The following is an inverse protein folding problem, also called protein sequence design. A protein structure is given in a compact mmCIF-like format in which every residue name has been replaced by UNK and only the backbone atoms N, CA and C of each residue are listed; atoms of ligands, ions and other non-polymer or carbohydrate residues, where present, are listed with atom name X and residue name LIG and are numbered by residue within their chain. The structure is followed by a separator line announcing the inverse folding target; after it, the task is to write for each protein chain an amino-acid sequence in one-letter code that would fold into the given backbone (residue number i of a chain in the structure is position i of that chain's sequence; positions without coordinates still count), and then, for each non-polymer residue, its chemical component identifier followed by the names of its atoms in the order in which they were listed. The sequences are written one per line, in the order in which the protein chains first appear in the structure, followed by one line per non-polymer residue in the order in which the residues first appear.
data_IF_904559542372
#
_entry.id   IF_904559542372
#
_cell.length_a   1.000
_cell.length_b   1.000
_cell.length_c   1.000
_cell.angle_alpha   90.00
_cell.angle_beta   90.00
_cell.angle_gamma   90.00
#
_symmetry.space_group_name_H-M   'P 1'
#
loop_
_entity.id
_entity.type
_entity.pdbx_description
1 polymer ?
#
# COMPACT_ATOMS: atom_id res chain seq x y z
N UNK A 1 54.38 31.46 3.69
CA UNK A 1 52.87 31.26 4.37
C UNK A 1 52.78 32.64 4.90
N UNK A 2 51.81 33.12 4.12
CA UNK A 2 50.91 34.42 5.13
C UNK A 2 49.91 33.98 6.36
N UNK A 3 50.54 34.17 7.74
CA UNK A 3 49.68 33.55 9.15
C UNK A 3 48.80 34.74 9.29
N UNK A 4 47.36 35.00 8.86
CA UNK A 4 47.15 36.24 9.14
C UNK A 4 46.40 35.81 10.89
N UNK A 5 47.06 36.64 11.60
CA UNK A 5 46.51 36.32 12.76
C UNK A 5 44.97 36.64 12.74
N UNK A 6 44.15 37.06 12.31
CA UNK A 6 42.85 37.05 12.85
C UNK A 6 41.98 36.23 12.18
N UNK A 7 42.67 35.19 11.41
CA UNK A 7 42.00 34.25 10.91
C UNK A 7 41.45 32.54 11.68
N UNK A 8 42.54 32.47 12.59
CA UNK A 8 41.88 31.86 14.16
C UNK A 8 41.07 32.83 14.50
N UNK A 9 40.87 33.71 14.90
CA UNK A 9 40.06 34.20 15.73
C UNK A 9 38.41 34.15 14.99
N UNK A 10 39.06 34.84 13.75
CA UNK A 10 37.28 34.50 12.36
C UNK A 10 36.76 33.42 12.48
N UNK A 11 37.64 32.43 12.48
CA UNK A 11 36.85 30.50 12.75
C UNK A 11 36.46 30.25 14.32
N UNK A 12 37.15 31.03 15.01
CA UNK A 12 36.71 30.73 16.47
C UNK A 12 35.15 31.60 16.22
N UNK A 13 35.57 32.84 16.03
CA UNK A 13 33.74 33.54 16.63
C UNK A 13 32.92 32.66 15.52
N UNK A 14 33.02 32.44 14.21
CA UNK A 14 32.29 31.27 13.60
C UNK A 14 31.31 30.30 14.22
N UNK A 15 32.69 29.13 14.75
CA UNK A 15 32.25 28.07 15.38
C UNK A 15 31.52 28.63 16.31
N UNK A 16 31.67 29.43 17.18
CA UNK A 16 30.97 29.87 18.60
C UNK A 16 29.47 30.56 18.17
N UNK A 17 29.35 30.97 16.84
CA UNK A 17 27.89 31.37 16.21
C UNK A 17 27.36 30.28 15.66
N UNK A 18 27.90 29.62 15.26
CA UNK A 18 27.13 28.21 14.95
C UNK A 18 26.99 27.25 16.23
N UNK A 19 27.34 27.22 17.41
CA UNK A 19 27.17 26.58 17.91
C UNK A 19 26.20 27.07 19.00
N UNK A 20 25.85 28.23 19.22
CA UNK A 20 25.52 28.98 19.58
C UNK A 20 24.07 29.27 19.01
N UNK A 21 23.90 28.89 17.62
CA UNK A 21 22.93 28.63 16.61
C UNK A 21 22.42 27.42 17.00
N UNK A 22 22.73 26.47 16.88
CA UNK A 22 22.48 25.08 17.31
C UNK A 22 21.97 24.63 18.43
N UNK A 23 22.18 25.54 19.71
CA UNK A 23 21.81 25.53 20.82
C UNK A 23 20.32 25.91 20.76
N UNK A 24 19.92 27.33 20.54
CA UNK A 24 19.11 27.97 20.06
C UNK A 24 18.28 27.15 19.16
N UNK A 25 18.54 26.78 18.17
CA UNK A 25 17.58 25.83 17.58
C UNK A 25 17.08 24.64 18.33
N UNK A 26 17.93 23.95 19.02
CA UNK A 26 17.38 22.85 20.31
C UNK A 26 16.58 22.93 21.05
N UNK A 27 17.15 24.63 21.60
CA UNK A 27 16.32 24.85 23.16
C UNK A 27 14.95 25.49 22.28
N UNK A 28 14.13 25.40 21.07
CA UNK A 28 13.35 26.18 20.59
C UNK A 28 12.80 25.45 19.79
N UNK A 29 13.19 23.84 19.60
CA UNK A 29 12.41 22.72 18.93
C UNK A 29 11.01 22.52 19.02
N UNK A 30 10.78 22.82 20.47
CA UNK A 30 9.35 22.52 20.60
C UNK A 30 8.23 22.98 19.85
N UNK A 31 8.73 24.75 20.14
CA UNK A 31 8.19 25.99 19.31
C UNK A 31 8.07 25.86 17.71
N UNK A 32 9.15 25.43 17.14
CA UNK A 32 9.37 25.47 15.95
C UNK A 32 8.82 24.26 15.44
N UNK A 33 8.36 23.27 15.61
CA UNK A 33 7.95 21.99 15.28
C UNK A 33 6.56 22.53 14.89
N UNK A 34 5.55 22.63 15.81
CA UNK A 34 4.25 23.23 14.89
C UNK A 34 4.25 23.78 13.84
N UNK A 35 5.26 24.70 14.04
CA UNK A 35 5.23 25.91 12.62
C UNK A 35 6.14 25.15 11.08
N UNK A 36 6.63 24.26 11.53
CA UNK A 36 7.39 23.44 10.52
C UNK A 36 6.39 22.32 10.02
N UNK A 37 5.38 22.19 10.72
CA UNK A 37 3.92 20.98 10.07
C UNK A 37 3.26 21.75 9.40
N UNK A 38 3.62 22.77 8.70
CA UNK A 38 2.91 23.69 8.38
C UNK A 38 3.24 24.12 6.73
N UNK A 39 4.07 23.67 6.85
CA UNK A 39 4.96 23.74 5.35
C UNK A 39 5.65 22.72 4.90
N UNK A 40 4.44 22.18 4.16
CA UNK A 40 4.86 21.05 3.08
C UNK A 40 6.01 21.26 2.40
N UNK A 41 6.94 19.58 2.57
CA UNK A 41 7.93 19.49 2.31
C UNK A 41 7.96 19.67 0.54
N UNK A 42 8.12 21.00 -0.10
CA UNK A 42 8.22 20.98 -1.61
C UNK A 42 9.20 20.15 -2.02
N UNK A 43 8.59 19.19 -2.35
CA UNK A 43 9.49 17.77 -3.10
C UNK A 43 9.25 18.23 -4.61
N UNK A 44 10.45 17.98 -5.74
CA UNK A 44 10.70 18.47 -6.42
C UNK A 44 9.59 17.28 -7.58
N UNK A 45 9.41 16.01 -7.22
CA UNK A 45 8.46 15.66 -7.77
C UNK A 45 6.87 15.49 -7.69
N UNK A 46 7.08 16.28 -6.61
CA UNK A 46 4.77 16.85 -6.59
C UNK A 46 4.37 17.56 -7.83
N UNK A 47 5.67 19.14 -7.55
CA UNK A 47 4.99 19.24 -8.98
C UNK A 47 5.30 18.95 -10.11
N UNK A 48 6.97 18.17 -10.53
CA UNK A 48 7.12 17.80 -11.67
C UNK A 48 6.02 16.69 -12.88
N UNK A 49 5.53 15.59 -11.51
CA UNK A 49 5.13 14.72 -11.91
C UNK A 49 2.95 14.94 -11.71
N UNK A 50 2.98 15.50 -10.35
CA UNK A 50 1.61 15.58 -10.68
C UNK A 50 0.87 17.35 -10.29
N UNK A 51 1.53 18.08 -10.04
CA UNK A 51 0.71 19.11 -10.42
C UNK A 51 0.60 19.49 -11.89
N UNK A 52 1.33 19.16 -13.07
CA UNK A 52 1.90 19.29 -14.37
C UNK A 52 0.32 19.67 -14.86
N UNK A 53 0.12 20.22 -16.04
CA UNK A 53 -0.97 20.59 -16.91
C UNK A 53 -1.33 19.04 -18.01
N UNK A 54 -0.17 18.44 -17.81
CA UNK A 54 -0.07 17.48 -18.60
C UNK A 54 -0.19 16.00 -18.02
N UNK A 55 -0.33 14.88 -18.64
CA UNK A 55 -0.67 13.62 -17.83
C UNK A 55 1.25 12.98 -18.16
N UNK A 56 1.41 12.07 -17.36
CA UNK A 56 2.74 11.59 -17.08
C UNK A 56 3.16 10.59 -18.51
N UNK A 57 4.13 10.86 -19.08
CA UNK A 57 4.72 10.17 -19.91
C UNK A 57 6.12 9.00 -19.24
N UNK A 58 5.89 7.93 -19.80
CA UNK A 58 6.60 7.04 -18.91
C UNK A 58 6.93 5.95 -20.46
N UNK A 59 8.18 5.30 -20.63
CA UNK A 59 8.49 4.78 -20.77
C UNK A 59 9.43 3.51 -20.76
N UNK A 60 8.96 2.59 -20.35
CA UNK A 60 9.93 1.61 -19.91
C UNK A 60 10.88 0.68 -20.55
N UNK A 61 12.37 0.86 -20.62
CA UNK A 61 13.13 -0.02 -21.65
C UNK A 61 13.84 -1.32 -20.71
N UNK A 62 13.23 -1.95 -21.46
CA UNK A 62 13.86 -3.55 -21.19
C UNK A 62 14.11 -4.50 -22.11
N UNK A 63 14.71 -5.65 -22.12
CA UNK A 63 14.52 -6.78 -23.14
C UNK A 63 13.50 -7.27 -23.22
N UNK A 64 12.82 -7.37 -24.26
CA UNK A 64 11.65 -8.36 -24.40
C UNK A 64 11.22 -9.41 -23.76
N UNK A 65 12.38 -9.99 -23.46
CA UNK A 65 12.36 -11.30 -23.12
C UNK A 65 12.02 -11.48 -21.58
N UNK A 66 12.98 -10.08 -21.03
CA UNK A 66 12.50 -10.16 -19.48
C UNK A 66 11.44 -9.60 -19.24
N UNK A 67 10.67 -8.61 -20.39
CA UNK A 67 9.37 -7.99 -19.91
C UNK A 67 8.42 -9.34 -20.08
N UNK A 68 8.60 -10.06 -21.03
CA UNK A 68 7.58 -11.66 -21.03
C UNK A 68 7.67 -12.42 -19.76
N UNK A 69 8.96 -12.59 -19.08
CA UNK A 69 9.28 -13.09 -18.44
C UNK A 69 8.41 -12.53 -16.64
N UNK A 70 8.82 -11.61 -16.87
CA UNK A 70 7.84 -10.48 -15.32
C UNK A 70 6.91 -10.94 -15.88
N UNK A 71 5.78 -10.56 -17.17
CA UNK A 71 4.48 -10.99 -17.06
C UNK A 71 3.89 -12.11 -16.51
N UNK A 72 4.89 -13.25 -17.26
CA UNK A 72 4.72 -14.72 -17.11
C UNK A 72 4.85 -14.87 -15.17
N UNK A 73 5.55 -14.52 -14.90
CA UNK A 73 6.00 -14.39 -13.35
C UNK A 73 5.76 -13.30 -12.63
N UNK A 74 4.45 -12.79 -13.00
CA UNK A 74 3.55 -11.44 -12.01
C UNK A 74 3.25 -12.28 -10.76
N UNK A 75 2.88 -13.34 -10.20
CA UNK A 75 2.50 -13.71 -9.19
C UNK A 75 3.73 -13.63 -8.04
N UNK A 76 4.75 -13.77 -8.39
CA UNK A 76 5.83 -13.92 -7.74
C UNK A 76 6.43 -12.65 -6.98
N UNK A 77 5.69 -11.66 -7.43
CA UNK A 77 6.10 -10.39 -7.25
C UNK A 77 7.50 -9.52 -7.21
N UNK A 78 8.70 -10.14 -7.80
CA UNK A 78 10.08 -10.22 -7.61
C UNK A 78 10.54 -9.42 -9.21
N UNK A 79 11.44 -8.30 -8.32
CA UNK A 79 12.14 -7.38 -9.38
C UNK A 79 12.76 -7.40 -10.47
N UNK A 80 12.41 -6.97 -11.51
CA UNK A 80 12.88 -6.73 -13.08
C UNK A 80 13.84 -5.47 -12.92
N UNK A 81 15.05 -5.58 -13.38
CA UNK A 81 16.00 -4.50 -14.12
C UNK A 81 15.22 -3.92 -15.70
N UNK A 82 15.06 -2.22 -15.40
CA UNK A 82 14.61 -1.29 -16.84
C UNK A 82 15.55 -0.40 -16.51
N UNK A 83 15.63 0.13 -17.30
CA UNK A 83 15.84 1.51 -17.61
C UNK A 83 14.19 2.43 -17.89
N UNK A 84 13.91 3.41 -17.36
CA UNK A 84 12.56 4.08 -17.55
C UNK A 84 13.19 6.18 -18.24
N UNK A 85 12.18 6.07 -18.78
CA UNK A 85 12.19 7.72 -19.14
C UNK A 85 10.35 7.82 -18.66
N UNK A 86 10.90 8.94 -17.97
CA UNK A 86 10.15 10.15 -17.17
C UNK A 86 10.05 11.24 -17.50
N UNK A 87 9.15 12.02 -18.40
CA UNK A 87 8.65 12.94 -19.18
C UNK A 87 9.96 13.64 -19.60
N UNK A 88 10.84 12.50 -20.41
CA UNK A 88 12.02 12.94 -21.37
C UNK A 88 13.10 12.50 -20.26
N UNK A 89 13.06 12.28 -19.08
CA UNK A 89 13.92 12.40 -17.77
C UNK A 89 14.78 11.05 -17.55
N UNK A 90 15.32 10.20 -18.22
CA UNK A 90 15.86 9.10 -18.16
C UNK A 90 16.50 8.88 -16.78
N UNK A 91 16.44 7.53 -15.63
CA UNK A 91 16.77 7.03 -15.19
C UNK A 91 17.01 5.29 -15.49
N UNK A 92 18.21 4.93 -14.84
CA UNK A 92 18.38 3.61 -15.20
C UNK A 92 18.37 2.36 -14.53
N UNK A 93 18.72 1.88 -14.38
CA UNK A 93 18.63 -0.21 -13.43
C UNK A 93 17.68 0.91 -12.22
N UNK A 94 16.28 0.77 -12.86
CA UNK A 94 14.74 0.96 -11.90
C UNK A 94 14.49 -0.12 -11.87
N UNK A 95 13.81 -0.66 -10.78
CA UNK A 95 13.09 -1.78 -10.06
C UNK A 95 11.62 -1.52 -10.84
N UNK A 96 11.02 -2.93 -11.73
CA UNK A 96 10.00 -3.20 -11.88
C UNK A 96 9.41 -4.05 -11.40
N UNK A 97 8.22 -4.32 -11.08
CA UNK A 97 7.34 -5.83 -10.90
C UNK A 97 6.03 -5.66 -10.68
N UNK A 98 5.04 -6.49 -11.46
CA UNK A 98 3.75 -6.61 -11.00
C UNK A 98 3.45 -6.62 -9.73
N UNK A 99 2.02 -5.65 -9.75
CA UNK A 99 1.43 -5.56 -8.16
C UNK A 99 -0.03 -5.82 -8.00
N UNK A 100 -0.69 -5.85 -6.94
CA UNK A 100 -1.73 -6.43 -6.24
C UNK A 100 -2.38 -7.52 -5.31
N UNK A 101 -3.28 -7.70 -5.38
CA UNK A 101 -3.72 -9.10 -4.49
C UNK A 101 -4.94 -9.30 -6.17
N UNK A 102 -6.12 -9.12 -5.35
CA UNK A 102 -7.37 -9.71 -6.82
C UNK A 102 -6.52 -9.69 -7.53
N UNK A 103 -6.55 -8.11 -8.01
CA UNK A 103 -6.31 -7.99 -9.46
C UNK A 103 -5.16 -8.30 -9.96
N UNK A 104 -3.93 -8.71 -9.54
CA UNK A 104 -2.62 -9.75 -9.75
C UNK A 104 -3.31 -10.87 -10.24
N UNK A 105 -4.14 -11.57 -9.32
CA UNK A 105 -4.46 -12.92 -9.32
C UNK A 105 -5.01 -13.35 -10.84
N UNK A 106 -6.35 -12.60 -10.54
CA UNK A 106 -7.38 -12.70 -11.40
C UNK A 106 -6.63 -12.19 -13.21
N UNK A 107 -5.68 -11.40 -13.43
CA UNK A 107 -5.19 -11.17 -14.55
C UNK A 107 -4.20 -12.00 -14.80
N UNK A 108 -3.36 -12.79 -14.12
CA UNK A 108 -2.98 -13.95 -14.04
C UNK A 108 -3.27 -15.21 -14.68
N UNK A 109 -4.35 -15.47 -14.42
CA UNK A 109 -5.12 -16.28 -14.33
C UNK A 109 -6.42 -16.41 -15.80
N UNK A 110 -6.35 -15.38 -16.25
CA UNK A 110 -6.81 -15.37 -17.91
C UNK A 110 -5.30 -14.78 -18.49
N UNK A 111 -5.04 -15.80 -19.94
CA UNK A 111 -4.07 -16.04 -20.52
C UNK A 111 -4.63 -14.85 -21.29
N UNK A 112 -5.73 -14.30 -21.86
CA UNK A 112 -5.70 -12.77 -22.84
C UNK A 112 -5.58 -11.73 -21.95
N UNK A 113 -5.35 -11.43 -21.09
CA UNK A 113 -5.23 -10.08 -20.43
C UNK A 113 -4.22 -10.36 -19.56
N UNK A 114 -3.21 -9.28 -20.04
CA UNK A 114 -1.83 -8.62 -19.45
C UNK A 114 -2.01 -7.72 -18.72
N UNK A 115 -2.99 -6.65 -18.41
CA UNK A 115 -3.27 -5.25 -17.94
C UNK A 115 -2.95 -5.14 -16.28
N UNK A 116 -1.19 -5.62 -16.23
CA UNK A 116 -1.11 -5.45 -14.39
C UNK A 116 -0.92 -3.90 -14.42
N UNK A 117 -1.37 -3.63 -12.77
CA UNK A 117 -0.79 -3.04 -12.52
C UNK A 117 0.84 -3.18 -11.81
N UNK A 118 1.75 -2.41 -11.87
CA UNK A 118 3.42 -2.21 -11.73
C UNK A 118 4.01 -1.32 -10.55
N UNK A 119 4.60 -1.43 -9.84
CA UNK A 119 5.61 -0.90 -8.88
C UNK A 119 6.47 -0.19 -9.16
N UNK A 120 7.05 0.94 -9.56
CA UNK A 120 8.33 0.97 -9.89
C UNK A 120 9.48 1.59 -8.65
N UNK A 121 10.47 1.03 -8.22
CA UNK A 121 11.37 1.68 -7.31
C UNK A 121 13.01 2.06 -8.10
N UNK A 122 13.20 3.42 -7.53
CA UNK A 122 14.29 3.84 -8.25
C UNK A 122 15.36 3.15 -7.69
N UNK A 123 15.45 2.92 -6.46
CA UNK A 123 16.73 2.83 -5.88
C UNK A 123 17.22 1.08 -5.60
N UNK A 124 15.87 0.00 -6.06
CA UNK A 124 15.96 -1.14 -5.83
C UNK A 124 17.18 -2.04 -6.57
N UNK A 125 18.25 -0.90 -7.58
CA UNK A 125 19.59 -1.94 -7.87
C UNK A 125 20.57 -0.47 -8.01
N UNK A 126 20.18 0.54 -7.44
CA UNK A 126 20.99 1.84 -7.20
C UNK A 126 20.67 2.45 -5.92
N UNK A 127 20.92 2.22 -4.68
CA UNK A 127 21.31 2.57 -3.26
C UNK A 127 20.89 3.91 -3.32
N UNK A 128 19.88 4.89 -2.64
CA UNK A 128 19.46 5.65 -2.99
C UNK A 128 19.07 6.79 -4.15
N UNK A 129 19.09 6.33 -5.16
CA UNK A 129 18.34 6.72 -6.45
C UNK A 129 16.41 7.35 -6.61
N UNK A 130 16.13 8.41 -6.83
CA UNK A 130 15.06 8.85 -6.70
C UNK A 130 14.38 9.54 -7.68
N UNK A 131 13.57 9.43 -8.10
CA UNK A 131 13.15 10.17 -9.30
C UNK A 131 12.35 11.52 -8.76
N UNK A 132 12.96 12.63 -8.79
CA UNK A 132 13.02 13.71 -8.20
C UNK A 132 12.88 14.10 -6.57
N UNK A 133 13.41 13.01 -5.96
CA UNK A 133 13.02 12.71 -5.10
C UNK A 133 11.94 11.39 -4.14
N UNK A 134 11.48 11.14 -5.21
CA UNK A 134 10.14 9.70 -5.33
C UNK A 134 11.02 9.01 -5.32
N UNK A 135 10.60 8.14 -4.05
CA UNK A 135 11.22 6.69 -4.01
C UNK A 135 10.49 5.41 -5.12
N UNK A 136 9.18 5.62 -5.01
CA UNK A 136 8.66 4.70 -5.83
C UNK A 136 7.23 5.23 -6.14
N UNK A 137 7.26 4.67 -7.16
CA UNK A 137 5.84 4.89 -8.53
C UNK A 137 4.61 4.08 -8.55
N UNK A 138 3.67 3.89 -8.67
CA UNK A 138 2.73 2.91 -8.23
C UNK A 138 1.84 3.36 -9.62
N UNK A 139 1.63 2.78 -10.77
CA UNK A 139 1.24 2.70 -11.41
C UNK A 139 -0.34 1.73 -12.13
N UNK A 140 -1.28 1.77 -11.43
CA UNK A 140 -3.09 1.19 -11.70
C UNK A 140 -3.30 1.30 -12.58
N UNK A 141 -3.57 0.07 -12.87
CA UNK A 141 -4.63 -0.36 -13.91
C UNK A 141 -6.11 0.03 -14.40
N UNK A 142 -6.49 0.45 -13.42
CA UNK A 142 -7.77 0.59 -12.90
C UNK A 142 -8.71 -0.47 -13.21
N UNK A 143 -8.52 -1.84 -12.82
CA UNK A 143 -8.84 -3.33 -13.08
C UNK A 143 -9.94 -3.42 -13.18
N UNK A 144 -10.62 -2.53 -11.63
CA UNK A 144 -12.24 -2.71 -11.18
C UNK A 144 -13.00 -1.57 -11.39
N UNK A 145 -12.49 -0.84 -11.98
CA UNK A 145 -13.10 0.47 -12.39
C UNK A 145 -13.14 1.16 -14.16
N UNK A 146 -14.05 0.37 -14.56
CA UNK A 146 -14.67 0.76 -15.64
C UNK A 146 -14.38 2.41 -16.09
N UNK A 147 -14.54 3.56 -15.59
CA UNK A 147 -14.55 5.03 -15.51
C UNK A 147 -13.23 5.28 -15.98
N UNK A 148 -12.26 4.33 -15.08
CA UNK A 148 -10.75 4.95 -15.59
C UNK A 148 -10.40 6.35 -13.98
N UNK A 149 -11.67 6.63 -13.41
CA UNK A 149 -11.89 7.99 -13.09
C UNK A 149 -12.09 7.71 -10.94
N UNK A 150 -12.57 6.60 -10.62
CA UNK A 150 -12.85 6.71 -9.57
C UNK A 150 -11.93 6.94 -8.86
N UNK A 151 -10.66 6.10 -8.88
CA UNK A 151 -9.87 6.63 -7.67
C UNK A 151 -8.82 8.24 -7.74
N UNK A 152 -8.52 8.43 -9.58
CA UNK A 152 -8.63 9.60 -9.33
C UNK A 152 -9.59 10.92 -8.73
N UNK A 153 -10.30 10.56 -8.82
CA UNK A 153 -11.46 11.98 -8.48
C UNK A 153 -11.16 11.75 -6.94
N UNK A 154 -11.13 10.51 -6.32
CA UNK A 154 -10.92 10.65 -4.45
C UNK A 154 -9.97 11.01 -4.32
N UNK A 155 -8.64 10.51 -4.69
CA UNK A 155 -7.29 11.47 -4.27
C UNK A 155 -7.94 13.01 -4.46
N UNK A 156 -8.46 13.46 -5.68
CA UNK A 156 -8.60 14.84 -5.71
C UNK A 156 -9.18 15.14 -5.02
N UNK A 157 -10.56 14.84 -4.09
CA UNK A 157 -11.22 15.27 -3.36
C UNK A 157 -10.41 15.11 -1.90
N UNK A 158 -9.45 14.42 -1.83
CA UNK A 158 -8.66 14.50 -0.20
C UNK A 158 -7.59 15.32 -0.47
N UNK A 159 -7.13 15.49 -1.90
CA UNK A 159 -6.12 17.21 -1.90
C UNK A 159 -6.94 17.94 -1.50
N UNK A 160 -8.74 18.03 -2.10
CA UNK A 160 -8.86 19.31 -2.05
C UNK A 160 -9.71 19.56 -0.31
N UNK A 161 -9.65 18.33 0.36
CA UNK A 161 -9.69 18.35 1.84
C UNK A 161 -8.63 18.89 2.40
N UNK A 162 -7.62 19.22 2.02
CA UNK A 162 -6.73 18.66 2.68
C UNK A 162 -6.22 17.55 3.67
N UNK A 163 -6.21 16.49 3.21
CA UNK A 163 -5.87 15.32 3.66
C UNK A 163 -4.65 14.90 3.56
N UNK A 164 -4.19 14.25 4.50
CA UNK A 164 -2.68 13.13 3.86
C UNK A 164 -2.93 11.71 3.45
N UNK A 165 -3.11 12.11 1.34
CA UNK A 165 -3.08 11.10 0.76
C UNK A 165 -2.21 11.55 -0.49
N UNK A 166 -1.45 9.85 -0.85
CA UNK A 166 -1.29 9.80 -2.64
C UNK A 166 -1.53 11.10 -3.40
N UNK A 167 -0.66 11.84 -3.79
CA UNK A 167 -0.87 12.34 -5.03
C UNK A 167 -0.88 11.09 -5.96
N UNK A 168 -1.58 11.87 -6.93
CA UNK A 168 -2.08 10.80 -8.21
C UNK A 168 -2.33 11.65 -9.59
N UNK A 169 -1.81 11.41 -10.86
CA UNK A 169 -1.70 11.81 -12.07
C UNK A 169 -1.92 10.60 -12.98
N UNK A 170 -3.02 10.95 -14.48
CA UNK A 170 -3.28 9.85 -15.33
C UNK A 170 -1.44 9.98 -15.80
N UNK A 171 -1.32 8.55 -16.04
CA UNK A 171 0.27 8.05 -17.09
C UNK A 171 -0.12 7.34 -18.25
N UNK A 172 0.18 8.08 -19.36
CA UNK A 172 0.65 7.07 -21.13
C UNK A 172 1.70 6.15 -20.07
N UNK A 173 1.55 4.82 -20.66
CA UNK A 173 2.80 3.90 -20.61
C UNK A 173 2.69 3.57 -21.87
N UNK A 174 4.46 3.65 -22.24
CA UNK A 174 5.45 2.78 -23.42
C UNK A 174 6.03 2.21 -22.87
N UNK A 175 6.11 1.03 -23.33
CA UNK A 175 7.44 -0.39 -23.37
C UNK A 175 8.14 -0.32 -24.42
N UNK A 176 9.34 -0.16 -24.60
CA UNK A 176 9.95 -0.27 -25.41
C UNK A 176 10.07 1.02 -26.70
N UNK A 177 9.36 1.88 -26.04
CA UNK A 177 8.81 3.11 -27.20
C UNK A 177 7.52 2.78 -27.97
N UNK A 178 6.70 1.56 -27.18
CA UNK A 178 5.18 0.82 -28.15
C UNK A 178 4.61 1.28 -27.29
N UNK A 179 3.17 1.69 -27.51
CA UNK A 179 2.02 2.12 -26.72
C UNK A 179 1.59 0.85 -25.29
N UNK A 180 1.48 1.07 -24.48
CA UNK A 180 0.91 -0.10 -23.52
C UNK A 180 -0.80 0.58 -22.92
N UNK A 181 -0.62 1.56 -22.77
CA UNK A 181 -1.90 2.17 -22.19
C UNK A 181 -2.01 3.42 -21.17
N UNK A 182 -3.07 3.31 -20.73
CA UNK A 182 -3.53 4.55 -19.84
C UNK A 182 -3.68 3.73 -18.59
N UNK A 183 -2.69 4.45 -17.45
CA UNK A 183 -2.87 4.38 -15.90
C UNK A 183 -2.77 5.11 -15.18
N UNK A 184 -3.36 4.92 -13.81
CA UNK A 184 -2.97 6.07 -12.95
C UNK A 184 -1.87 6.01 -12.37
N UNK A 185 -1.07 7.00 -12.53
CA UNK A 185 -0.01 7.20 -11.58
C UNK A 185 -0.40 7.57 -9.77
N UNK A 186 0.42 7.08 -9.27
CA UNK A 186 -0.06 7.04 -7.52
C UNK A 186 1.63 7.19 -6.54
N UNK A 187 1.17 8.04 -6.65
CA UNK A 187 2.80 8.39 -4.95
C UNK A 187 2.55 6.70 -3.96
N UNK A 188 3.40 6.61 -3.84
CA UNK A 188 3.86 5.09 -2.87
C UNK A 188 3.55 5.69 -1.50
N UNK A 189 2.71 5.38 -0.11
CA UNK A 189 2.68 5.66 1.01
C UNK A 189 4.21 5.06 1.43
N UNK A 190 5.07 5.40 1.21
CA UNK A 190 6.15 5.22 1.70
C UNK A 190 7.07 6.34 2.11
N UNK A 191 8.77 6.61 2.23
CA UNK A 191 9.54 7.52 2.40
C UNK A 191 9.33 8.65 2.01
N UNK A 192 8.85 8.90 0.71
CA UNK A 192 8.97 10.09 0.01
C UNK A 192 7.57 10.70 0.47
N UNK A 193 6.65 10.23 0.71
CA UNK A 193 5.47 10.59 0.87
C UNK A 193 5.57 11.20 2.41
N UNK A 194 5.48 10.18 3.65
CA UNK A 194 6.63 10.88 4.88
C UNK A 194 7.19 12.01 4.71
N UNK A 195 7.98 11.62 4.03
CA UNK A 195 8.88 13.47 3.99
C UNK A 195 7.99 14.31 3.53
N UNK A 196 6.75 14.50 2.33
CA UNK A 196 6.39 15.31 2.33
C UNK A 196 5.16 15.68 2.86
N UNK A 197 4.55 14.71 3.92
CA UNK A 197 3.64 15.25 4.67
C UNK A 197 3.80 15.03 6.02
N UNK A 198 5.01 14.52 6.79
CA UNK A 198 5.42 14.63 7.78
C UNK A 198 6.65 15.12 8.17
N UNK A 199 7.64 15.46 6.96
CA UNK A 199 9.08 15.99 7.12
C UNK A 199 9.57 14.76 7.65
N UNK A 200 10.89 15.05 7.99
CA UNK A 200 12.43 14.37 8.07
C UNK A 200 11.83 13.50 10.04
N UNK A 201 10.69 13.79 10.55
CA UNK A 201 11.08 12.93 11.51
C UNK A 201 10.72 11.70 11.56
N UNK A 202 11.18 11.02 12.60
CA UNK A 202 10.86 9.72 13.04
C UNK A 202 9.00 9.48 13.16
N UNK A 203 8.37 8.31 12.29
CA UNK A 203 7.48 7.90 12.21
C UNK A 203 7.67 6.50 11.81
N UNK A 204 6.32 5.59 11.87
CA UNK A 204 6.18 4.43 11.71
C UNK A 204 4.81 4.36 11.06
N UNK A 205 5.15 3.51 9.94
CA UNK A 205 4.08 3.05 8.97
C UNK A 205 3.40 1.90 8.95
N UNK A 206 2.40 1.24 8.91
CA UNK A 206 1.96 0.13 8.80
C UNK A 206 0.78 0.11 7.76
N UNK A 207 0.72 -0.93 7.21
CA UNK A 207 -0.14 -1.51 6.02
C UNK A 207 -1.09 -2.72 6.33
N UNK A 208 -1.70 -2.22 7.45
CA UNK A 208 -2.60 -3.51 8.07
C UNK A 208 -3.42 -4.79 6.61
N UNK A 209 -3.02 -5.72 6.60
CA UNK A 209 -3.51 -6.31 5.85
C UNK A 209 -3.64 -7.58 6.24
N UNK A 210 -5.20 -8.25 6.14
CA UNK A 210 -6.11 -9.27 6.87
C UNK A 210 -5.60 -10.72 6.15
N UNK A 211 -5.66 -10.48 4.63
CA UNK A 211 -5.27 -11.18 3.84
C UNK A 211 -3.72 -11.43 3.17
N UNK A 212 -2.77 -10.93 3.70
CA UNK A 212 -1.46 -10.95 3.06
C UNK A 212 -0.76 -12.36 2.35
N UNK A 213 -1.13 -11.96 0.79
CA UNK A 213 -0.53 -12.94 -0.14
C UNK A 213 0.71 -12.48 -1.21
N UNK A 214 0.78 -10.92 -0.82
CA UNK A 214 1.46 -10.39 -2.01
C UNK A 214 2.28 -9.69 -1.27
N UNK A 215 2.75 -8.94 -0.16
CA UNK A 215 3.78 -7.31 -0.05
C UNK A 215 4.78 -8.09 1.01
N UNK A 216 5.23 -9.40 0.82
CA UNK A 216 6.60 -9.70 1.37
C UNK A 216 7.42 -8.90 0.87
N UNK A 217 7.99 -7.19 0.97
CA UNK A 217 9.49 -6.77 0.73
C UNK A 217 10.08 -7.56 2.23
N UNK A 218 11.44 -8.10 1.45
CA UNK A 218 12.87 -8.28 2.36
C UNK A 218 13.23 -9.58 3.05
N UNK A 219 13.48 -10.21 2.11
CA UNK A 219 14.55 -11.69 2.58
C UNK A 219 13.70 -12.83 2.85
N UNK A 220 14.51 -13.73 1.80
CA UNK A 220 14.82 -15.00 2.17
C UNK A 220 13.76 -15.60 2.38
N UNK A 221 13.25 -16.63 1.96
CA UNK A 221 12.58 -17.89 2.37
C UNK A 221 13.18 -18.59 3.13
N UNK A 222 12.68 -18.92 4.58
CA UNK A 222 13.46 -19.87 5.78
C UNK A 222 13.38 -21.05 5.08
N UNK A 223 14.39 -21.89 4.97
CA UNK A 223 14.98 -23.16 4.58
C UNK A 223 14.11 -24.43 5.69
N UNK A 224 12.67 -25.29 4.78
CA UNK A 224 12.16 -25.96 5.49
C UNK A 224 12.40 -26.85 6.93
N UNK A 225 13.45 -26.34 6.95
CA UNK A 225 14.50 -27.28 7.78
C UNK A 225 14.96 -26.94 9.44
N UNK A 226 14.50 -25.73 9.56
CA UNK A 226 14.17 -25.14 11.11
C UNK A 226 12.75 -25.06 11.45
N UNK A 227 11.68 -26.19 11.81
CA UNK A 227 10.88 -26.67 12.15
C UNK A 227 11.05 -27.38 13.21
N UNK A 228 11.96 -26.92 14.37
CA UNK A 228 12.08 -27.85 15.22
C UNK A 228 13.23 -27.60 16.84
N UNK A 229 11.88 -27.17 17.85
CA UNK A 229 11.53 -27.42 18.86
C UNK A 229 10.80 -26.28 19.65
N UNK A 230 9.23 -27.30 19.44
CA UNK A 230 8.34 -27.13 21.04
C UNK A 230 7.55 -27.67 21.00
N UNK A 231 7.56 -28.23 22.17
CA UNK A 231 6.45 -29.31 22.84
C UNK A 231 5.76 -30.52 22.08
N UNK A 232 6.03 -31.39 21.85
CA UNK A 232 4.96 -32.68 22.75
C UNK A 232 4.02 -33.30 22.53
N UNK A 233 3.90 -34.02 21.32
CA UNK A 233 2.59 -35.25 20.78
C UNK A 233 3.10 -35.79 20.31
N UNK A 234 3.38 -37.50 20.59
CA UNK A 234 4.17 -38.49 20.00
C UNK A 234 2.66 -38.68 18.45
N UNK A 235 3.86 -38.86 17.70
CA UNK A 235 3.12 -39.27 16.23
C UNK A 235 3.41 -40.81 16.47
N UNK A 236 2.36 -41.62 16.01
CA UNK A 236 2.88 -43.41 15.84
C UNK A 236 3.27 -43.79 15.05
N UNK A 237 4.63 -44.68 15.33
CA UNK A 237 5.49 -45.19 14.19
C UNK A 237 4.43 -46.45 13.01
N UNK A 238 4.80 -46.10 11.60
CA UNK A 238 3.81 -46.72 10.81
C UNK A 238 5.16 -47.70 10.35
N UNK A 239 4.71 -49.11 10.93
CA UNK A 239 5.66 -49.90 10.09
C UNK A 239 5.98 -50.14 8.45
N UNK A 240 7.58 -50.40 8.20
CA UNK A 240 7.77 -50.73 6.97
C UNK A 240 7.27 -52.20 6.80
N UNK A 241 6.55 -52.68 6.10
CA UNK A 241 6.86 -53.43 5.07
C UNK A 241 5.83 -54.18 3.59
N UNK A 242 6.09 -54.35 2.47
CA UNK A 242 5.14 -54.03 1.54
C UNK A 242 3.85 -55.12 1.06
N UNK A 243 3.34 -54.60 0.61
CA UNK A 243 2.72 -55.76 -0.54
C UNK A 243 1.39 -54.86 -1.11
N UNK A 244 1.83 -55.21 -2.76
CA UNK A 244 0.74 -55.17 -3.83
C UNK A 244 -0.99 -54.59 -3.29
N UNK A 245 -2.36 -53.80 -4.21
CA UNK A 245 -3.23 -54.13 -3.93
C UNK A 245 -3.89 -52.69 -5.12
N UNK A 246 -4.90 -53.62 -5.94
CA UNK A 246 -4.76 -52.78 -7.18
C UNK A 246 -5.97 -51.97 -6.80
N UNK A 247 -6.51 -51.16 -8.13
CA UNK A 247 -7.13 -50.22 -8.58
C UNK A 247 -8.81 -50.29 -8.64
N UNK A 248 -9.80 -50.12 -8.03
CA UNK A 248 -11.04 -50.08 -8.42
C UNK A 248 -11.58 -49.46 -9.75
N UNK A 249 -12.31 -50.10 -10.46
CA UNK A 249 -13.22 -49.70 -11.87
C UNK A 249 -14.37 -48.52 -11.79
N UNK A 250 -14.82 -48.00 -12.81
CA UNK A 250 -15.83 -47.22 -13.45
C UNK A 250 -16.86 -48.07 -13.21
N UNK A 251 -17.94 -47.14 -13.57
CA UNK A 251 -18.99 -47.83 -14.10
C UNK A 251 -19.62 -46.84 -14.96
N UNK A 252 -19.68 -47.89 -16.67
CA UNK A 252 -20.44 -47.62 -17.96
C UNK A 252 -21.95 -46.70 -17.23
N UNK A 253 -22.55 -46.17 -17.72
CA UNK A 253 -23.83 -46.18 -18.71
C UNK A 253 -23.83 -44.34 -19.26
N UNK A 254 -24.46 -44.63 -20.37
CA UNK A 254 -24.61 -43.13 -21.42
C UNK A 254 -25.91 -42.80 -21.62
N UNK A 255 -25.76 -41.49 -21.14
CA UNK A 255 -26.69 -40.48 -21.90
C UNK A 255 -25.98 -39.59 -22.65
N UNK A 256 -26.40 -39.20 -24.20
CA UNK A 256 -25.42 -38.20 -24.99
C UNK A 256 -26.26 -36.39 -24.36
N UNK A 257 -24.95 -35.90 -24.19
CA UNK A 257 -25.76 -34.24 -23.93
C UNK A 257 -25.51 -33.54 -25.24
N UNK A 258 -26.60 -33.35 -25.78
CA UNK A 258 -26.78 -32.26 -26.72
C UNK A 258 -26.20 -31.01 -26.41
N UNK A 259 -25.10 -30.33 -27.50
CA UNK A 259 -24.69 -28.55 -27.00
C UNK A 259 -26.18 -27.54 -27.44
N UNK A 260 -26.06 -26.93 -26.86
CA UNK A 260 -27.00 -25.67 -27.09
C UNK A 260 -26.05 -24.36 -27.36
N UNK A 261 -26.09 -24.37 -28.29
CA UNK A 261 -25.01 -22.94 -29.08
C UNK A 261 -25.37 -21.63 -28.47
N UNK A 262 -24.29 -20.96 -28.55
CA UNK A 262 -24.08 -19.55 -27.74
C UNK A 262 -24.65 -18.54 -28.33
N UNK A 263 -25.04 -18.09 -27.80
CA UNK A 263 -25.78 -16.46 -27.98
C UNK A 263 -24.44 -15.51 -27.86
N UNK A 264 -23.72 -14.86 -28.86
CA UNK A 264 -24.30 -13.42 -29.76
C UNK A 264 -24.06 -12.01 -28.98
N UNK A 265 -23.72 -11.91 -27.59
CA UNK A 265 -24.39 -10.84 -27.59
C UNK A 265 -23.04 -9.78 -26.57
N UNK A 266 -22.79 -8.95 -27.35
CA UNK A 266 -21.87 -7.94 -27.23
C UNK A 266 -22.73 -6.65 -26.16
N UNK A 267 -22.45 -6.57 -25.17
CA UNK A 267 -22.28 -5.94 -23.88
C UNK A 267 -21.70 -5.67 -22.95
N UNK A 268 -20.49 -5.13 -22.29
CA UNK A 268 -19.38 -5.57 -21.56
C UNK A 268 -20.10 -5.19 -20.04
N UNK A 269 -20.79 -6.28 -19.59
CA UNK A 269 -21.44 -6.37 -18.06
C UNK A 269 -20.23 -7.94 -17.58
N UNK A 270 -19.85 -6.98 -16.39
CA UNK A 270 -18.96 -7.76 -15.67
C UNK A 270 -19.53 -9.09 -15.19
N UNK A 271 -19.03 -10.38 -15.40
CA UNK A 271 -18.80 -11.18 -14.72
C UNK A 271 -19.57 -11.20 -13.55
N UNK A 272 -21.10 -11.15 -12.97
CA UNK A 272 -21.34 -11.45 -11.65
C UNK A 272 -20.65 -12.25 -10.52
N UNK A 273 -19.60 -11.71 -9.95
CA UNK A 273 -18.83 -12.72 -9.49
C UNK A 273 -19.61 -12.74 -8.11
N UNK A 274 -20.44 -13.71 -8.28
CA UNK A 274 -20.13 -14.42 -6.99
C UNK A 274 -18.64 -14.96 -6.44
N UNK A 275 -18.64 -13.98 -5.82
CA UNK A 275 -17.02 -14.37 -4.94
C UNK A 275 -17.80 -15.96 -4.39
N UNK A 276 -16.68 -16.47 -4.59
CA UNK A 276 -16.56 -18.17 -4.12
C UNK A 276 -17.03 -18.38 -2.49
N UNK A 277 -18.14 -19.19 -2.47
CA UNK A 277 -18.29 -19.51 -0.86
C UNK A 277 -17.28 -20.22 -0.26
N UNK A 278 -16.38 -19.71 0.12
CA UNK A 278 -14.91 -20.70 0.92
C UNK A 278 -13.81 -19.28 0.74
N UNK A 279 -13.97 -18.19 0.52
CA UNK A 279 -12.86 -17.25 1.00
C UNK A 279 -12.68 -17.42 2.49
N UNK A 280 -11.88 -17.58 3.60
CA UNK A 280 -11.86 -17.77 4.84
C UNK A 280 -11.97 -16.25 5.10
N UNK A 281 -12.97 -15.77 5.23
CA UNK A 281 -13.45 -14.39 6.15
C UNK A 281 -12.29 -14.13 7.02
N UNK A 282 -11.68 -13.58 7.01
CA UNK A 282 -11.43 -13.00 8.65
C UNK A 282 -11.78 -12.60 9.12
N UNK A 283 -12.77 -12.86 10.60
CA UNK A 283 -13.32 -12.55 11.84
C UNK A 283 -14.60 -13.82 11.29
N UNK A 284 -14.32 -14.61 12.33
CA UNK A 284 -15.64 -15.23 13.75
C UNK A 284 -16.16 -13.68 14.33
N UNK A 285 -17.15 -13.83 14.67
CA UNK A 285 -17.72 -12.83 15.81
C UNK A 285 -17.10 -12.98 17.12
N UNK A 286 -15.51 -12.54 17.52
CA UNK A 286 -15.37 -12.21 19.03
C UNK A 286 -14.20 -12.03 19.29
N UNK A 287 -13.04 -11.84 17.92
CA UNK A 287 -11.62 -11.14 17.69
C UNK A 287 -11.04 -10.74 17.04
N UNK A 288 -10.53 -9.57 16.54
CA UNK A 288 -10.20 -8.81 15.39
C UNK A 288 -9.02 -8.93 15.82
N UNK A 289 -8.04 -9.12 14.73
CA UNK A 289 -6.63 -8.93 14.25
C UNK A 289 -6.36 -7.44 14.81
N UNK A 290 -6.59 -6.54 15.08
CA UNK A 290 -6.31 -5.24 15.00
C UNK A 290 -6.57 -4.56 13.92
N UNK A 291 -7.13 -5.43 12.28
CA UNK A 291 -6.57 -4.42 11.16
C UNK A 291 -8.30 -3.15 11.16
N UNK A 292 -9.17 -3.64 12.37
CA UNK A 292 -10.16 -2.67 12.36
C UNK A 292 -9.74 -1.19 13.47
N UNK A 293 -8.81 -1.09 13.96
CA UNK A 293 -8.01 -0.32 14.86
C UNK A 293 -8.90 -0.13 16.07
N UNK A 294 -10.34 -0.72 16.18
CA UNK A 294 -10.14 -0.97 17.91
C UNK A 294 -9.53 -1.48 18.78
N UNK A 295 -9.69 -0.63 19.73
CA UNK A 295 -9.19 -0.97 21.15
C UNK A 295 -9.98 -2.49 21.61
N UNK A 296 -9.10 -3.10 22.35
CA UNK A 296 -10.16 -4.41 22.46
C UNK A 296 -8.93 -5.16 23.97
N UNK A 297 -7.21 -4.57 24.13
CA UNK A 297 -7.18 -5.41 25.48
C UNK A 297 -5.39 -4.50 24.95
N UNK A 298 -4.31 -4.42 26.07
CA UNK A 298 -3.09 -4.09 25.83
C UNK A 298 -2.34 -5.32 25.30
N UNK A 299 -3.02 -6.33 25.42
CA UNK A 299 -1.91 -7.56 24.27
C UNK A 299 -1.32 -7.43 23.25
N UNK A 300 0.03 -7.37 22.71
CA UNK A 300 0.59 -6.60 21.21
C UNK A 300 0.01 -7.77 20.23
N UNK A 301 -0.21 -8.83 20.86
CA UNK A 301 -0.72 -10.11 19.54
C UNK A 301 -2.22 -10.06 19.61
N UNK A 302 -2.86 -8.95 20.24
CA UNK A 302 -4.29 -8.62 19.77
C UNK A 302 -4.66 -8.04 18.15
N UNK A 303 -3.25 -6.72 18.14
CA UNK A 303 -3.26 -6.27 16.95
C UNK A 303 -2.00 -6.50 15.99
N UNK A 304 -1.53 -8.23 15.57
CA UNK A 304 -0.53 -8.56 14.89
C UNK A 304 -1.02 -8.35 13.74
N UNK A 305 -2.14 -7.81 12.73
CA UNK A 305 -2.33 -7.71 11.92
C UNK A 305 -1.47 -5.96 11.38
N UNK A 306 -1.66 -5.63 11.99
CA UNK A 306 -1.00 -3.89 12.39
C UNK A 306 0.70 -4.22 12.02
N UNK A 307 1.57 -4.94 12.74
CA UNK A 307 2.97 -5.11 13.15
C UNK A 307 2.99 -6.14 12.02
N UNK A 308 2.59 -6.99 11.35
CA UNK A 308 2.92 -7.67 10.24
C UNK A 308 2.96 -6.93 9.19
N UNK A 309 1.79 -6.00 9.03
CA UNK A 309 1.70 -4.99 7.80
C UNK A 309 3.07 -3.64 8.10
N UNK A 310 4.03 -4.15 9.03
CA UNK A 310 4.89 -2.82 9.20
C UNK A 310 5.80 -2.55 7.97
N UNK A 311 6.14 -1.26 7.27
CA UNK A 311 6.22 -0.46 6.28
C UNK A 311 8.11 -0.26 6.91
N UNK A 312 7.95 0.28 7.82
CA UNK A 312 9.49 0.27 7.96
C UNK A 312 9.94 0.26 9.42
N UNK A 313 11.08 -0.24 10.00
CA UNK A 313 11.43 -1.07 11.63
C UNK A 313 10.69 -0.09 12.45
N UNK A 314 9.90 -1.12 13.09
CA UNK A 314 9.65 -0.71 14.48
C UNK A 314 9.52 -1.83 15.48
N UNK A 315 9.81 -1.61 17.14
CA UNK A 315 9.70 -2.26 18.18
C UNK A 315 8.76 -2.15 18.82
N UNK A 316 8.53 -3.32 19.75
CA UNK A 316 7.59 -3.16 21.06
C UNK A 316 7.02 -1.96 21.41
N UNK A 317 7.92 -1.49 21.72
CA UNK A 317 7.84 0.01 22.97
C UNK A 317 7.17 1.19 21.51
N UNK A 318 6.96 0.72 20.39
CA UNK A 318 6.38 2.09 19.33
C UNK A 318 5.33 1.38 19.67
N UNK A 319 4.84 -0.48 18.91
CA UNK A 319 3.54 -0.61 19.21
C UNK A 319 2.72 -0.38 20.33
N UNK A 320 3.58 -0.54 21.42
CA UNK A 320 2.51 -0.09 22.76
C UNK A 320 1.86 1.32 22.81
N UNK A 321 2.60 2.54 21.98
CA UNK A 321 2.48 3.96 21.83
C UNK A 321 1.51 3.68 20.69
N UNK A 322 1.04 3.08 19.86
CA UNK A 322 0.01 2.47 19.19
C UNK A 322 -1.24 2.27 19.82
N UNK A 323 -1.66 0.82 20.77
CA UNK A 323 -2.71 0.29 21.62
C UNK A 323 -2.89 1.52 22.39
N UNK A 324 -1.84 2.35 23.09
CA UNK A 324 -2.14 3.32 24.28
C UNK A 324 -3.13 4.18 22.90
N UNK A 325 -2.85 4.93 22.29
CA UNK A 325 -3.35 5.60 21.41
C UNK A 325 -4.40 5.21 20.63
N UNK A 326 -4.97 3.66 20.65
CA UNK A 326 -6.19 3.22 20.10
C UNK A 326 -7.17 3.23 21.43
N UNK A 327 -6.32 2.93 23.29
CA UNK A 327 -7.17 3.09 24.06
C UNK A 327 -7.69 4.12 24.13
N UNK A 328 -6.90 5.19 24.14
CA UNK A 328 -7.59 6.86 24.39
C UNK A 328 -8.71 7.09 23.24
N UNK A 329 -8.20 6.96 22.22
CA UNK A 329 -9.25 6.95 21.01
C UNK A 329 -10.79 6.11 21.36
N UNK A 330 -10.80 5.09 21.91
CA UNK A 330 -11.95 4.68 22.36
C UNK A 330 -12.56 5.03 23.16
N UNK A 331 -11.63 5.10 24.19
CA UNK A 331 -12.44 5.96 25.75
C UNK A 331 -12.74 7.50 25.63
N UNK A 332 -12.57 8.05 24.08
CA UNK A 332 -13.01 9.53 23.92
C UNK A 332 -11.89 10.62 24.51
N UNK A 333 -10.65 9.99 24.92
CA UNK A 333 -9.37 11.13 26.06
C UNK A 333 -8.98 11.38 25.11
N UNK A 334 -8.51 12.38 25.52
CA UNK A 334 -7.23 13.20 25.23
C UNK A 334 -7.23 13.43 23.67
N UNK A 335 -8.05 13.17 22.86
CA UNK A 335 -7.59 12.41 21.69
C UNK A 335 -6.74 13.62 20.75
N UNK A 336 -7.04 14.84 21.10
CA UNK A 336 -5.52 15.63 20.16
C UNK A 336 -3.92 15.12 20.62
N UNK A 337 -4.00 14.35 21.48
CA UNK A 337 -2.44 13.76 21.52
C UNK A 337 -2.30 12.58 21.17
N UNK A 338 -3.43 12.09 20.96
CA UNK A 338 -3.44 10.14 20.85
C UNK A 338 -3.67 10.41 19.43
N UNK A 339 -4.38 11.62 18.64
CA UNK A 339 -4.51 11.46 17.20
C UNK A 339 -4.29 12.60 16.50
N UNK A 340 -4.36 12.88 14.65
CA UNK A 340 -4.45 13.70 14.04
C UNK A 340 -5.84 14.23 13.48
N UNK A 341 -6.43 14.68 14.70
CA UNK A 341 -8.11 15.64 14.57
C UNK A 341 -8.36 15.57 13.25
N UNK A 342 -7.87 16.95 12.92
CA UNK A 342 -8.15 17.60 11.52
C UNK A 342 -7.58 16.36 10.72
N UNK A 343 -6.71 16.20 10.21
CA UNK A 343 -6.27 15.09 9.40
C UNK A 343 -7.30 13.76 8.98
N UNK A 344 -7.87 12.91 10.62
CA UNK A 344 -8.31 12.16 10.58
C UNK A 344 -10.13 12.84 9.97
N UNK A 345 -10.75 14.07 10.35
CA UNK A 345 -11.87 14.31 9.56
C UNK A 345 -11.90 14.75 8.66
N UNK A 346 -11.28 15.30 7.92
CA UNK A 346 -10.96 15.48 6.43
C UNK A 346 -11.09 13.76 5.29
N UNK A 347 -10.48 13.18 6.38
CA UNK A 347 -10.09 11.46 5.55
C UNK A 347 -11.30 11.13 6.04
N UNK A 348 -11.98 11.20 6.61
CA UNK A 348 -13.61 10.46 7.02
C UNK A 348 -14.42 11.44 6.61
N UNK A 349 -14.41 12.55 6.48
CA UNK A 349 -15.50 13.11 4.82
C UNK A 349 -15.53 12.69 3.74
N UNK A 350 -14.31 12.35 3.09
CA UNK A 350 -14.01 12.02 1.52
C UNK A 350 -14.20 10.17 1.76
N UNK A 351 -13.87 9.55 2.68
CA UNK A 351 -14.26 8.17 3.18
C UNK A 351 -15.71 7.99 2.87
N UNK A 352 -16.38 8.60 3.73
CA UNK A 352 -17.75 8.19 3.82
C UNK A 352 -18.38 8.67 2.56
N UNK A 353 -18.18 9.71 2.15
CA UNK A 353 -18.83 10.50 0.75
C UNK A 353 -18.31 9.12 -0.35
N UNK A 354 -17.48 8.40 -0.54
CA UNK A 354 -17.18 7.60 -1.60
C UNK A 354 -17.53 6.77 -1.52
N UNK A 355 -18.13 5.85 -0.37
CA UNK A 355 -18.85 4.19 -0.17
C UNK A 355 -17.95 3.48 -0.30
N UNK A 356 -16.85 3.60 0.12
CA UNK A 356 -15.56 2.53 -0.17
C UNK A 356 -15.79 1.37 0.54
N UNK A 357 -16.55 0.67 0.69
CA UNK A 357 -16.59 -1.12 1.69
C UNK A 357 -15.55 -1.63 1.52
N UNK A 358 -14.74 -1.67 0.43
CA UNK A 358 -13.23 -2.03 0.52
C UNK A 358 -12.31 -1.36 1.11
N UNK A 359 -12.41 -0.86 2.16
CA UNK A 359 -11.60 -0.41 3.39
C UNK A 359 -11.89 -0.56 4.38
N UNK A 360 -11.09 0.95 5.52
CA UNK A 360 -11.58 0.89 7.02
C UNK A 360 -12.57 0.20 7.53
N UNK A 361 -14.10 1.23 6.65
CA UNK A 361 -15.39 0.64 7.06
C UNK A 361 -16.05 -0.27 6.73
N UNK A 362 -15.20 -1.44 6.03
CA UNK A 362 -15.34 -2.68 5.65
C UNK A 362 -15.67 -3.85 7.03
N UNK A 363 -16.31 -4.60 5.91
CA UNK A 363 -16.11 -6.06 6.83
C UNK A 363 -14.79 -6.74 7.12
N UNK A 364 -13.85 -6.23 5.99
CA UNK A 364 -12.44 -7.03 6.08
C UNK A 364 -11.14 -6.09 6.43
N UNK A 365 -11.59 -4.53 6.81
CA UNK A 365 -10.81 -3.70 7.09
C UNK A 365 -9.26 -3.46 6.85
N UNK A 366 -8.72 -3.07 5.31
CA UNK A 366 -7.92 -3.02 4.63
C UNK A 366 -7.95 -1.94 3.97
N UNK A 367 -6.94 -1.48 3.05
CA UNK A 367 -6.76 -0.16 1.75
C UNK A 367 -6.70 0.64 2.51
N UNK A 368 -6.23 0.89 3.39
CA UNK A 368 -5.34 1.72 4.59
C UNK A 368 -4.14 1.93 5.21
N UNK A 369 -3.08 2.86 5.23
CA UNK A 369 -1.80 2.62 5.99
C UNK A 369 -2.14 3.67 7.35
N UNK A 370 -1.98 3.48 8.01
CA UNK A 370 -2.08 3.43 10.06
C UNK A 370 -0.46 4.31 9.85
N UNK A 371 -0.26 5.31 10.60
CA UNK A 371 1.06 6.16 10.10
C UNK A 371 0.85 6.47 12.03
N UNK A 372 2.58 6.40 12.76
CA UNK A 372 2.04 6.52 14.22
C UNK A 372 3.75 7.11 14.31
N UNK A 373 3.53 8.67 14.61
CA UNK A 373 4.35 9.09 15.79
C UNK A 373 4.53 10.14 16.86
N UNK A 374 5.05 9.76 18.06
CA UNK A 374 5.61 10.08 19.19
C UNK A 374 4.12 9.69 20.01
N UNK A 375 3.05 8.58 19.38
CA UNK A 375 1.85 8.22 19.74
C UNK A 375 1.05 9.12 19.88
N UNK A 376 1.29 9.87 18.73
CA UNK A 376 -0.53 10.29 17.63
C UNK A 376 -0.43 9.76 16.25
N UNK A 377 -1.62 9.03 16.26
CA UNK A 377 -2.20 8.53 15.36
C UNK A 377 -2.48 8.69 13.91
N UNK A 378 -2.46 8.62 12.86
CA UNK A 378 -2.88 9.02 11.58
C UNK A 378 -3.24 7.89 10.84
N UNK A 379 -4.68 8.33 9.65
CA UNK A 379 -4.70 7.39 8.75
C UNK A 379 -4.46 7.71 7.29
N UNK A 380 -3.97 7.08 6.44
CA UNK A 380 -4.00 7.24 5.10
C UNK A 380 -4.69 6.78 4.25
N UNK A 381 -5.21 7.28 3.27
CA UNK A 381 -5.94 6.05 2.25
C UNK A 381 -5.42 5.73 2.11
N UNK A 382 -6.07 4.28 0.75
CA UNK A 382 -5.42 3.81 -0.22
C UNK A 382 -6.27 2.73 -0.84
N UNK A 383 -5.70 2.35 -2.08
CA UNK A 383 -6.87 1.55 -3.38
C UNK A 383 -8.33 2.04 -3.20
N UNK A 384 -8.61 2.88 -4.34
CA UNK A 384 -10.31 3.63 -3.70
C UNK A 384 -10.91 3.05 -5.62
N UNK A 385 -10.49 2.04 -6.16
CA UNK A 385 -11.01 1.39 -7.37
C UNK A 385 -12.55 1.08 -7.18
N UNK A 386 -12.32 0.26 -5.90
CA UNK A 386 -13.71 0.16 -5.76
C UNK A 386 -14.57 1.11 -4.72
N UNK A 387 -14.53 2.34 -4.92
CA UNK A 387 -15.02 3.04 -4.51
C UNK A 387 -16.70 3.45 -5.41
N UNK A 388 -17.58 4.04 -4.76
CA UNK A 388 -19.01 4.29 -5.18
C UNK A 388 -20.11 2.66 -4.97
N UNK A 389 -19.86 2.23 -4.09
CA UNK A 389 -20.16 0.91 -4.08
C UNK A 389 -20.09 -0.23 -4.94
N UNK A 390 -18.54 -0.10 -5.17
CA UNK A 390 -18.38 -1.41 -6.27
C UNK A 390 -17.99 -2.58 -5.86
N UNK A 391 -17.55 -2.87 -4.53
CA UNK A 391 -17.12 -3.75 -3.85
C UNK A 391 -18.73 -4.63 -3.87
N UNK A 392 -20.04 -4.24 -3.72
CA UNK A 392 -20.65 -5.26 -3.53
C UNK A 392 -22.07 -5.17 -4.41
N UNK A 393 -21.73 -4.82 -6.09
CA UNK A 393 -22.54 -4.58 -6.96
C UNK A 393 -24.52 -4.10 -6.47
N UNK A 394 -24.25 -3.64 -5.41
CA UNK A 394 -25.83 -3.27 -5.38
C UNK A 394 -26.55 -1.74 -6.01
N UNK A 395 -27.59 -1.68 -5.68
CA UNK A 395 -28.11 -0.33 -6.28
C UNK A 395 -27.65 0.73 -5.92
N UNK A 396 -27.66 1.33 -5.98
CA UNK A 396 -26.86 3.57 -5.79
C UNK A 396 -27.45 3.57 -4.58
N UNK A 397 -29.07 3.56 -4.82
CA UNK A 397 -29.62 4.04 -3.97
C UNK A 397 -29.74 3.14 -2.09
N UNK A 398 -29.26 1.91 -2.43
CA UNK A 398 -29.17 1.11 -1.16
C UNK A 398 -27.54 1.51 -0.85
N UNK A 399 -26.81 1.65 -1.46
CA UNK A 399 -25.47 2.26 -1.17
C UNK A 399 -25.05 3.19 -0.47
N UNK A 400 -25.83 4.17 -1.29
CA UNK A 400 -25.56 5.80 -0.38
C UNK A 400 -26.10 6.18 1.03
N UNK A 401 -27.73 4.90 1.17
CA UNK A 401 -28.41 4.93 2.33
C UNK A 401 -27.83 3.95 2.69
N UNK A 402 -26.70 3.03 3.10
CA UNK A 402 -26.16 2.31 3.79
C UNK A 402 -26.02 3.17 5.14
N UNK A 403 -26.17 2.71 6.26
CA UNK A 403 -25.94 3.13 7.33
C UNK A 403 -24.25 3.01 7.38
N UNK A 404 -23.57 4.39 7.73
CA UNK A 404 -22.27 3.94 8.30
C UNK A 404 -21.91 3.61 9.40
N UNK A 405 -22.55 1.96 10.15
CA UNK A 405 -22.07 1.83 11.33
C UNK A 405 -20.94 1.23 11.59
N UNK A 406 -20.13 1.76 12.57
CA UNK A 406 -19.22 1.26 13.39
C UNK A 406 -17.74 2.50 13.18
N UNK A 407 -17.79 3.16 12.23
CA UNK A 407 -16.60 4.13 12.00
C UNK A 407 -16.01 4.92 13.26
N UNK A 408 -16.23 3.81 14.67
CA UNK A 408 -15.33 4.69 15.90
C UNK A 408 -16.41 4.49 17.02
N UNK A 409 -16.24 3.92 17.82
CA UNK A 409 -17.55 3.70 18.63
C UNK A 409 -17.66 5.08 19.64
#
# INVERSE_FOLDING_TARGET
MISNKHIAVLALVLTIAVVLGCVFVMGYSDKLHPMMRKTNYHTEYADALFCADEIITIDIQMEQEKWQEMLDNAMSEVYYQCDVVINGNKLESVGIRPKGNTSLASIASDPDNNRYSFKLEFDQFVDGQTCLGLDKLILNNHYADASYMKEALIYDMFAYMNADASLSQYAKIMVNGEYWGLYLALEAVEDSFMVRNYGLEKGYLYKPDGMNMGDREGGGMPNPMERGKFGGRQMPQMPQDGEEMTPPQMPQDGEEMTLPQMPQDGEGRMPSGEFPEGFPGGGGPGGGNGANLNYSDDSLNSYSTIWNGAVNDSTDADHRRVVTALQHVSEGTELETYIDVENIANYMAVHSFSVNEDSLSGSMAHNYYLYESKGKLNVVPWDYNLAFGGMHGNDATAMVNDPLMNLIP
#
